data_IF_327433428121
#
_entry.id   IF_327433428121
#
_cell.length_a   1.000
_cell.length_b   1.000
_cell.length_c   1.000
_cell.angle_alpha   90.00
_cell.angle_beta   90.00
_cell.angle_gamma   90.00
#
_symmetry.space_group_name_H-M   'P 1'
#
loop_
_entity.id
_entity.type
_entity.pdbx_description
1 polymer ?
#
# COMPACT_ATOMS: atom_id res chain seq x y z
N UNK A 1 -23.75 46.04 -28.31
CA UNK A 1 -22.60 46.33 -28.26
C UNK A 1 -21.05 45.11 -28.03
N UNK A 2 -20.98 44.67 -29.63
CA UNK A 2 -20.32 43.41 -29.30
C UNK A 2 -18.64 43.49 -29.08
N UNK A 3 -18.25 44.96 -29.30
CA UNK A 3 -16.77 45.17 -28.83
C UNK A 3 -16.59 44.86 -27.12
N UNK A 4 -17.26 44.83 -26.65
CA UNK A 4 -17.31 44.49 -25.19
C UNK A 4 -16.47 42.59 -24.60
N UNK A 5 -16.91 41.80 -25.61
CA UNK A 5 -16.53 40.63 -25.54
C UNK A 5 -15.06 40.24 -25.64
N UNK A 6 -14.31 40.89 -26.30
CA UNK A 6 -12.94 40.52 -26.54
C UNK A 6 -12.27 41.27 -25.18
N UNK A 7 -12.91 42.47 -24.43
CA UNK A 7 -12.42 42.95 -23.37
C UNK A 7 -12.61 41.80 -22.69
N UNK A 8 -13.64 41.34 -22.66
CA UNK A 8 -14.16 40.31 -21.11
C UNK A 8 -13.43 38.84 -21.25
N UNK A 9 -13.17 38.32 -22.48
CA UNK A 9 -12.71 37.03 -23.05
C UNK A 9 -11.30 37.29 -22.62
N UNK A 10 -10.25 38.51 -22.54
CA UNK A 10 -9.43 38.89 -22.09
C UNK A 10 -8.78 38.48 -20.70
N UNK A 11 -9.82 38.89 -19.86
CA UNK A 11 -10.07 38.58 -18.67
C UNK A 11 -9.64 37.42 -17.68
N UNK A 12 -10.43 36.63 -19.00
CA UNK A 12 -10.45 35.00 -18.74
C UNK A 12 -9.55 34.05 -18.73
N UNK A 13 -8.56 34.70 -19.97
CA UNK A 13 -7.26 34.12 -20.03
C UNK A 13 -6.08 34.50 -18.92
N UNK A 14 -6.12 35.21 -18.41
CA UNK A 14 -5.38 35.49 -17.39
C UNK A 14 -5.32 35.22 -16.02
N UNK A 15 -6.29 34.27 -15.45
CA UNK A 15 -6.79 33.80 -14.44
C UNK A 15 -5.43 32.44 -14.23
N UNK A 16 -4.90 31.94 -14.59
CA UNK A 16 -4.13 30.50 -14.75
C UNK A 16 -2.53 31.10 -13.79
N UNK A 17 -3.28 31.27 -12.27
CA UNK A 17 -2.17 31.56 -11.10
C UNK A 17 -1.90 30.50 -10.72
N UNK A 18 -0.67 29.93 -11.29
CA UNK A 18 0.28 28.99 -11.17
C UNK A 18 1.22 29.24 -9.68
N UNK A 19 0.46 28.55 -8.57
CA UNK A 19 0.40 28.76 -6.95
C UNK A 19 2.11 28.24 -7.45
N UNK A 20 3.52 28.57 -6.74
CA UNK A 20 4.31 27.72 -6.98
C UNK A 20 4.31 26.64 -5.99
N UNK A 21 3.76 25.32 -6.26
CA UNK A 21 3.88 24.22 -5.09
C UNK A 21 4.97 24.39 -4.02
N UNK A 22 4.98 24.93 -3.21
CA UNK A 22 6.08 24.60 -2.16
C UNK A 22 6.94 23.52 -2.29
N UNK A 23 7.86 22.80 -2.28
CA UNK A 23 8.27 21.64 -2.83
C UNK A 23 7.84 21.33 -1.36
N UNK A 24 7.69 20.31 -0.95
CA UNK A 24 7.46 19.68 -0.29
C UNK A 24 8.79 18.85 0.03
N UNK A 25 9.70 19.38 0.08
CA UNK A 25 10.82 18.47 0.07
C UNK A 25 11.07 17.37 1.73
N UNK A 26 11.12 16.14 1.13
CA UNK A 26 10.43 15.35 2.70
C UNK A 26 11.86 15.43 2.89
N UNK A 27 12.08 15.26 3.95
CA UNK A 27 13.19 14.93 4.89
C UNK A 27 14.02 13.73 4.15
N UNK A 28 15.09 14.49 4.16
CA UNK A 28 16.35 13.14 3.96
C UNK A 28 16.94 12.27 4.99
N UNK A 29 16.08 11.24 4.84
CA UNK A 29 16.03 10.02 6.23
C UNK A 29 17.52 9.37 5.84
N UNK A 30 18.03 9.54 4.70
CA UNK A 30 19.40 8.57 4.87
C UNK A 30 19.97 8.71 5.90
N UNK A 31 20.43 9.65 6.68
CA UNK A 31 21.46 10.09 7.97
C UNK A 31 20.49 8.97 9.26
N UNK A 32 19.47 8.90 9.26
CA UNK A 32 18.43 8.06 10.30
C UNK A 32 18.51 6.72 10.19
N UNK A 33 18.63 6.45 8.72
CA UNK A 33 18.54 4.83 8.40
C UNK A 33 20.06 4.18 8.83
N UNK A 34 21.07 5.09 8.20
CA UNK A 34 22.38 4.79 8.33
C UNK A 34 22.89 4.54 10.06
N UNK A 35 22.04 5.70 11.08
CA UNK A 35 22.39 5.62 12.30
C UNK A 35 21.86 3.93 13.09
N UNK A 36 20.52 4.35 12.73
CA UNK A 36 19.98 3.08 12.96
C UNK A 36 20.28 1.66 12.61
N UNK A 37 20.68 1.45 11.36
CA UNK A 37 21.63 0.10 11.12
C UNK A 37 22.73 -0.15 11.79
N UNK A 38 23.13 0.96 11.57
CA UNK A 38 24.91 0.77 13.04
C UNK A 38 24.54 0.80 14.25
N UNK A 39 23.17 1.14 14.39
CA UNK A 39 22.75 0.77 15.77
C UNK A 39 22.30 -0.75 15.90
N UNK A 40 21.81 -1.25 15.04
CA UNK A 40 20.90 -2.85 15.15
C UNK A 40 22.08 -3.65 14.37
N UNK A 41 23.53 -3.50 14.20
CA UNK A 41 24.40 -4.16 13.53
C UNK A 41 25.45 -5.35 14.84
N UNK A 42 25.54 -4.34 16.07
CA UNK A 42 25.74 -5.33 17.15
C UNK A 42 24.71 -5.87 18.30
N UNK A 43 23.28 -5.99 17.49
CA UNK A 43 22.20 -6.32 18.26
C UNK A 43 22.61 -8.01 17.88
N UNK A 44 22.15 -8.77 19.13
CA UNK A 44 22.00 -10.05 18.67
C UNK A 44 21.15 -10.45 17.97
N UNK A 45 21.06 -11.69 17.31
CA UNK A 45 19.96 -11.94 16.42
C UNK A 45 18.71 -12.24 17.08
N UNK A 46 17.34 -11.41 16.21
CA UNK A 46 15.69 -11.66 16.80
C UNK A 46 15.36 -13.08 16.18
N UNK A 47 15.13 -13.97 17.68
CA UNK A 47 14.56 -14.94 17.67
C UNK A 47 13.01 -14.83 17.37
N UNK A 48 12.49 -15.25 16.45
CA UNK A 48 11.10 -15.09 16.04
C UNK A 48 10.17 -15.76 16.80
N UNK A 49 10.48 -16.91 17.50
CA UNK A 49 9.27 -17.61 18.01
C UNK A 49 9.46 -17.08 19.78
N UNK A 50 10.23 -16.52 20.06
CA UNK A 50 10.38 -15.59 21.65
C UNK A 50 10.14 -14.57 21.80
N UNK A 51 10.37 -13.57 20.43
CA UNK A 51 10.36 -12.33 20.51
C UNK A 51 9.19 -11.98 19.57
N UNK A 52 9.00 -12.47 18.19
CA UNK A 52 8.25 -12.13 16.96
C UNK A 52 6.70 -12.26 17.26
N UNK A 53 6.73 -13.65 17.42
CA UNK A 53 5.57 -14.43 17.08
C UNK A 53 4.46 -13.79 18.27
N UNK A 54 4.82 -13.55 19.65
CA UNK A 54 3.77 -13.55 20.35
C UNK A 54 3.10 -12.09 20.42
N UNK A 55 4.31 -11.01 19.97
CA UNK A 55 3.38 -9.89 19.46
C UNK A 55 2.57 -9.71 18.38
N UNK A 56 3.13 -10.67 17.07
CA UNK A 56 1.85 -11.33 15.98
C UNK A 56 1.04 -11.39 16.28
N UNK A 57 0.53 -12.31 17.49
CA UNK A 57 -0.52 -12.80 17.67
C UNK A 57 -1.36 -12.49 18.39
N UNK A 58 -0.74 -11.73 19.36
CA UNK A 58 -1.20 -10.51 20.69
C UNK A 58 -2.09 -9.34 19.79
N UNK A 59 -1.35 -8.74 19.13
CA UNK A 59 -1.94 -7.52 18.13
C UNK A 59 -2.31 -8.09 17.28
N UNK A 60 -1.84 -8.28 16.08
CA UNK A 60 -2.32 -8.17 14.35
C UNK A 60 -2.77 -9.90 14.42
N UNK A 61 -2.51 -10.94 14.60
CA UNK A 61 -3.60 -12.12 14.22
C UNK A 61 -4.92 -12.17 14.73
N UNK A 62 -5.41 -11.21 16.22
CA UNK A 62 -6.60 -11.46 16.33
C UNK A 62 -7.66 -10.29 15.05
N UNK A 63 -6.88 -10.04 14.32
CA UNK A 63 -7.98 -8.97 13.11
C UNK A 63 -7.15 -10.05 11.88
N UNK A 64 -6.09 -10.52 11.87
CA UNK A 64 -5.32 -10.91 10.35
C UNK A 64 -5.02 -12.47 10.90
N UNK A 65 -5.76 -13.34 11.15
CA UNK A 65 -5.65 -14.49 11.48
C UNK A 65 -6.59 -15.56 10.62
N UNK A 66 -7.19 -15.17 9.48
CA UNK A 66 -8.57 -15.89 8.86
C UNK A 66 -8.47 -15.42 7.15
N UNK A 67 -8.99 -15.71 6.40
CA UNK A 67 -8.91 -15.64 4.80
C UNK A 67 -9.97 -14.17 5.18
N UNK A 68 -11.01 -14.34 5.51
CA UNK A 68 -11.79 -12.96 6.08
C UNK A 68 -11.36 -12.18 6.35
N UNK A 69 -10.33 -12.01 6.88
CA UNK A 69 -9.47 -10.54 7.30
C UNK A 69 -9.64 -9.41 6.65
N UNK A 70 -9.68 -8.29 7.09
CA UNK A 70 -9.32 -6.94 6.19
C UNK A 70 -8.22 -7.25 5.88
N UNK A 71 -8.48 -6.47 3.96
CA UNK A 71 -7.39 -6.91 2.86
C UNK A 71 -7.18 -8.43 2.39
N UNK A 72 -7.76 -9.38 3.32
CA UNK A 72 -7.39 -10.53 2.98
C UNK A 72 -5.85 -11.01 3.69
N UNK A 73 -5.46 -10.25 4.19
CA UNK A 73 -3.69 -10.40 4.61
C UNK A 73 -3.83 -11.65 5.62
N UNK A 74 -3.27 -11.97 5.91
CA UNK A 74 -2.99 -13.47 6.61
C UNK A 74 -2.01 -13.29 7.07
N UNK A 75 -1.59 -13.04 8.85
CA UNK A 75 -0.63 -12.96 9.60
C UNK A 75 -0.14 -13.76 10.03
N UNK A 76 -0.94 -14.87 10.02
CA UNK A 76 -1.08 -16.67 11.04
C UNK A 76 0.03 -17.44 11.01
N UNK A 77 0.50 -17.16 9.35
CA UNK A 77 1.16 -18.25 8.12
C UNK A 77 2.53 -16.96 7.62
N UNK A 78 3.77 -17.88 7.06
CA UNK A 78 4.66 -16.97 6.25
C UNK A 78 4.17 -16.58 4.97
N UNK A 79 3.32 -17.80 4.52
CA UNK A 79 2.47 -18.08 2.92
C UNK A 79 2.02 -16.93 2.98
N UNK A 80 1.03 -16.48 4.60
CA UNK A 80 0.02 -15.24 3.76
C UNK A 80 0.46 -14.47 4.42
N UNK A 81 1.69 -14.01 4.57
CA UNK A 81 2.30 -12.99 4.78
C UNK A 81 3.11 -12.81 2.97
N UNK A 82 3.65 -13.41 2.87
CA UNK A 82 3.92 -13.64 1.18
C UNK A 82 3.22 -13.25 -0.03
N UNK A 83 1.63 -13.43 0.57
CA UNK A 83 0.76 -13.56 -0.59
C UNK A 83 0.60 -12.03 -0.52
N UNK A 84 0.60 -11.55 0.99
CA UNK A 84 0.03 -9.82 0.91
C UNK A 84 -0.96 -9.99 0.67
N UNK A 85 -1.55 -8.79 1.18
CA UNK A 85 -3.48 -8.14 1.05
C UNK A 85 -3.96 -7.74 -0.80
N UNK A 86 -5.68 -7.69 -0.32
CA UNK A 86 -5.76 -7.71 -1.93
C UNK A 86 -7.07 -6.62 -1.10
N UNK A 87 -7.28 -5.85 -2.04
CA UNK A 87 -8.51 -4.37 -2.18
C UNK A 87 -10.19 -5.36 -2.14
N UNK A 88 -9.77 -6.66 -2.65
CA UNK A 88 -11.08 -7.37 -3.09
C UNK A 88 -11.91 -7.34 -1.91
N UNK A 89 -13.22 -6.41 -1.96
CA UNK A 89 -13.71 -7.11 -0.14
C UNK A 89 -14.46 -8.42 -0.55
N UNK A 90 -13.89 -9.02 0.44
CA UNK A 90 -14.83 -10.89 0.83
C UNK A 90 -15.93 -10.92 1.37
N UNK A 91 -16.89 -9.61 1.82
CA UNK A 91 -17.93 -9.67 2.11
C UNK A 91 -18.52 -8.37 1.35
N UNK A 92 -19.21 -9.01 0.52
CA UNK A 92 -19.82 -7.67 -0.58
C UNK A 92 -21.48 -8.65 -0.10
N UNK A 93 -22.11 -7.39 0.58
CA UNK A 93 -23.36 -7.76 0.80
C UNK A 93 -24.28 -7.68 -0.94
N UNK A 94 -23.96 -7.16 -1.71
CA UNK A 94 -24.66 -6.63 -3.27
C UNK A 94 -24.19 -7.89 -4.18
N UNK A 95 -23.27 -8.74 -3.37
CA UNK A 95 -23.08 -9.55 -4.36
C UNK A 95 -23.86 -10.84 -4.77
N UNK A 96 -24.45 -11.55 -6.41
CA UNK A 96 -25.67 -12.33 -6.50
C UNK A 96 -24.85 -13.38 -6.68
N UNK A 97 -23.82 -13.71 -7.13
CA UNK A 97 -23.00 -14.85 -7.84
C UNK A 97 -21.41 -15.06 -7.03
N UNK A 98 -20.90 -16.05 -6.51
CA UNK A 98 -19.82 -16.28 -5.69
C UNK A 98 -18.81 -15.50 -6.87
N UNK A 99 -17.31 -15.25 -5.71
CA UNK A 99 -16.37 -14.97 -6.63
C UNK A 99 -15.14 -16.03 -6.59
N UNK A 100 -14.13 -15.83 -6.92
CA UNK A 100 -13.31 -16.84 -6.92
C UNK A 100 -12.52 -16.80 -5.36
N UNK A 101 -12.45 -18.03 -5.18
CA UNK A 101 -11.53 -18.41 -3.70
C UNK A 101 -9.73 -17.87 -4.04
N UNK A 102 -9.49 -17.42 -2.72
CA UNK A 102 -7.98 -17.24 -2.64
C UNK A 102 -7.28 -17.74 -1.25
N UNK A 103 -7.64 -19.29 -1.25
CA UNK A 103 -7.02 -20.32 -0.52
C UNK A 103 -5.65 -20.40 -0.93
N UNK A 104 -4.30 -19.97 -0.02
CA UNK A 104 -3.28 -20.81 0.13
C UNK A 104 -3.08 -22.38 -0.39
N UNK A 105 -1.76 -22.10 -1.21
CA UNK A 105 -1.27 -23.49 -1.75
C UNK A 105 -2.12 -24.13 -3.20
N UNK A 106 -3.80 -23.71 -3.28
CA UNK A 106 -4.58 -23.99 -3.86
C UNK A 106 -4.95 -23.12 -5.48
N UNK A 107 -5.59 -22.27 -4.88
CA UNK A 107 -5.94 -20.91 -6.11
C UNK A 107 -4.58 -19.89 -6.72
N UNK A 108 -3.06 -20.55 -5.84
CA UNK A 108 -2.09 -19.82 -6.13
C UNK A 108 -0.83 -20.45 -5.97
N UNK A 109 0.26 -20.81 -6.62
CA UNK A 109 1.57 -21.43 -5.87
C UNK A 109 2.79 -20.27 -5.37
N UNK A 110 2.92 -19.06 -6.52
CA UNK A 110 4.01 -18.68 -6.57
C UNK A 110 3.68 -16.93 -6.10
N UNK A 111 4.41 -16.23 -5.50
CA UNK A 111 4.15 -14.92 -5.35
C UNK A 111 3.94 -14.14 -6.54
N UNK A 112 4.32 -14.47 -7.75
CA UNK A 112 4.19 -13.71 -8.50
C UNK A 112 2.01 -13.96 -8.98
N UNK A 113 1.82 -15.10 -9.33
CA UNK A 113 -0.09 -15.42 -9.23
C UNK A 113 -0.92 -15.10 -8.47
N UNK A 114 -0.17 -14.54 -7.05
CA UNK A 114 -0.97 -13.92 -6.51
C UNK A 114 -0.86 -12.13 -6.90
N UNK A 115 0.02 -11.84 -7.45
CA UNK A 115 0.22 -10.14 -8.02
C UNK A 115 -0.84 -10.29 -9.44
N UNK A 116 -0.30 -11.23 -10.06
CA UNK A 116 -1.83 -11.31 -11.79
C UNK A 116 -2.88 -11.31 -10.40
N UNK A 117 -3.25 -11.97 -9.41
CA UNK A 117 -4.60 -12.19 -8.68
C UNK A 117 -4.90 -10.64 -8.15
N UNK A 118 -4.05 -9.95 -8.38
CA UNK A 118 -4.26 -8.13 -7.48
C UNK A 118 -3.80 -8.19 -6.41
N UNK A 119 -2.98 -8.93 -5.46
CA UNK A 119 -2.48 -8.86 -4.15
C UNK A 119 -1.60 -7.97 -4.37
N UNK A 120 -1.45 -7.63 -3.23
CA UNK A 120 -0.18 -6.19 -2.67
C UNK A 120 0.78 -6.80 -1.75
N UNK A 121 2.11 -6.89 -1.86
CA UNK A 121 2.86 -7.30 -0.85
C UNK A 121 2.85 -6.27 0.02
N UNK A 122 2.33 -6.48 1.40
CA UNK A 122 1.95 -5.92 2.57
C UNK A 122 3.27 -5.35 3.14
N UNK A 123 4.90 -5.48 3.13
CA UNK A 123 5.53 -4.92 3.53
C UNK A 123 6.59 -3.72 2.44
N UNK A 124 5.94 -3.55 1.41
CA UNK A 124 6.68 -3.12 0.47
C UNK A 124 6.76 -1.53 0.75
N UNK A 125 8.14 -0.96 0.79
CA UNK A 125 7.85 0.82 1.32
C UNK A 125 7.72 1.10 -0.40
N UNK A 126 6.36 1.89 -0.31
CA UNK A 126 6.33 2.68 -1.62
C UNK A 126 7.92 3.36 -2.31
N UNK A 127 8.30 2.49 -3.41
CA UNK A 127 8.98 3.52 -4.28
C UNK A 127 8.24 4.72 -4.93
N UNK A 128 8.52 5.84 -4.04
CA UNK A 128 8.00 7.00 -4.74
C UNK A 128 8.21 6.91 -6.15
N UNK A 129 7.30 6.83 -6.93
CA UNK A 129 6.89 7.22 -8.55
C UNK A 129 7.34 8.74 -8.76
N UNK A 130 8.23 9.27 -9.17
CA UNK A 130 7.69 11.01 -9.51
C UNK A 130 6.82 11.14 -10.88
N UNK A 131 6.09 11.21 -10.28
CA UNK A 131 4.87 11.64 -11.51
C UNK A 131 3.44 11.42 -10.69
N UNK A 132 2.06 11.75 -11.46
CA UNK A 132 1.12 12.03 -11.17
C UNK A 132 0.34 10.65 -10.93
N UNK A 133 -0.10 10.54 -9.37
CA UNK A 133 -0.91 9.61 -9.11
C UNK A 133 -1.92 8.81 -9.68
N UNK A 134 -2.28 9.42 -10.39
CA UNK A 134 -3.67 9.12 -11.25
C UNK A 134 -3.22 7.79 -13.04
N UNK A 135 -2.23 7.53 -12.78
CA UNK A 135 -1.84 6.51 -14.37
C UNK A 135 -1.89 5.29 -13.49
N UNK A 136 -2.04 5.08 -12.38
CA UNK A 136 -2.31 3.83 -12.24
C UNK A 136 -3.27 2.73 -11.33
N UNK A 137 -4.14 3.11 -11.61
CA UNK A 137 -5.45 2.12 -11.45
C UNK A 137 -6.50 2.20 -13.01
#
# INVERSE_FOLDING_TARGET
MPWLYPIVALFFLSACGQVPRSQMETPDLTPLFAEMLETTKNQPPVDYRQQVKPILEKRCVVCHGCYDAPCQLKLSAYEGVARGGSKQKVYDGTRLISTNLTRLFEDAKTNGEWREKGFFRFSTRRKRVPGPIWKTV
#
